data_IF_046890221160
#
_entry.id   IF_046890221160
#
_cell.length_a   1.000
_cell.length_b   1.000
_cell.length_c   1.000
_cell.angle_alpha   90.00
_cell.angle_beta   90.00
_cell.angle_gamma   90.00
#
_symmetry.space_group_name_H-M   'P 1'
#
loop_
_entity.id
_entity.type
_entity.pdbx_description
1 polymer ?
#
# COMPACT_ATOMS: atom_id res chain seq x y z
N UNK A 1 11.19 15.56 -20.16
CA UNK A 1 10.07 14.31 -18.72
C UNK A 1 11.20 14.27 -18.17
N UNK A 2 11.12 14.49 -16.68
CA UNK A 2 11.89 14.11 -15.50
C UNK A 2 12.33 12.67 -15.11
N UNK A 3 11.22 11.87 -15.71
CA UNK A 3 11.15 10.40 -15.24
C UNK A 3 12.00 9.70 -15.90
N UNK A 4 12.04 9.60 -17.17
CA UNK A 4 13.30 8.75 -17.82
C UNK A 4 14.67 9.46 -17.59
N UNK A 5 15.00 10.44 -17.03
CA UNK A 5 16.51 10.49 -16.30
C UNK A 5 16.53 9.37 -15.05
N UNK A 6 15.71 9.04 -14.72
CA UNK A 6 15.78 8.33 -12.77
C UNK A 6 15.70 6.67 -13.44
N UNK A 7 15.36 6.46 -14.58
CA UNK A 7 15.36 4.93 -15.42
C UNK A 7 17.03 4.98 -15.68
N UNK A 8 16.90 5.73 -16.42
CA UNK A 8 18.49 5.87 -17.18
C UNK A 8 19.61 5.86 -15.95
N UNK A 9 19.78 6.34 -14.85
CA UNK A 9 20.81 6.66 -13.76
C UNK A 9 20.81 5.37 -13.49
N UNK A 10 19.54 4.69 -13.02
CA UNK A 10 19.30 3.35 -12.50
C UNK A 10 20.12 1.91 -13.17
N UNK A 11 19.80 2.39 -14.92
CA UNK A 11 20.75 1.16 -15.48
C UNK A 11 22.15 1.52 -15.56
N UNK A 12 22.38 2.64 -15.87
CA UNK A 12 24.24 3.22 -15.77
C UNK A 12 24.54 2.85 -14.25
N UNK A 13 23.87 2.76 -12.82
CA UNK A 13 24.37 1.91 -11.68
C UNK A 13 24.52 0.33 -12.21
N UNK A 14 23.68 -0.02 -12.69
CA UNK A 14 23.44 -1.76 -13.02
C UNK A 14 24.39 -1.81 -13.37
N UNK A 15 25.01 -1.23 -14.64
CA UNK A 15 25.46 -1.90 -16.27
C UNK A 15 26.98 -0.78 -15.66
N UNK A 16 27.15 0.25 -15.12
CA UNK A 16 28.24 1.10 -15.17
C UNK A 16 28.30 2.21 -15.97
N UNK A 17 29.11 2.97 -15.95
CA UNK A 17 28.46 4.54 -16.68
C UNK A 17 29.35 4.04 -18.24
N UNK A 18 30.06 3.55 -18.63
CA UNK A 18 30.80 3.02 -19.45
C UNK A 18 29.32 2.27 -20.70
N UNK A 19 28.48 1.65 -20.02
CA UNK A 19 27.36 0.67 -20.95
C UNK A 19 26.86 1.37 -22.11
N UNK A 20 26.62 0.78 -22.83
CA UNK A 20 26.22 1.75 -24.48
C UNK A 20 24.54 1.21 -24.26
N UNK A 21 24.44 2.03 -23.15
CA UNK A 21 22.55 2.24 -23.31
C UNK A 21 22.23 2.78 -24.50
N UNK A 22 20.92 2.18 -24.95
CA UNK A 22 20.30 3.08 -26.36
C UNK A 22 19.09 3.13 -25.64
N UNK A 23 18.60 4.50 -26.20
CA UNK A 23 17.13 5.67 -25.94
C UNK A 23 15.95 3.91 -25.98
N UNK A 24 16.41 3.03 -26.55
CA UNK A 24 15.10 1.95 -27.09
C UNK A 24 15.20 1.21 -25.47
N UNK A 25 16.83 0.63 -25.08
CA UNK A 25 16.71 -0.24 -23.92
C UNK A 25 15.74 0.84 -22.23
N UNK A 26 16.06 1.97 -22.67
CA UNK A 26 15.68 2.67 -21.61
C UNK A 26 13.87 2.53 -21.68
N UNK A 27 13.18 2.73 -23.01
CA UNK A 27 11.81 2.39 -22.78
C UNK A 27 11.38 1.23 -22.43
N UNK A 28 12.72 0.39 -23.00
CA UNK A 28 12.22 -1.21 -22.71
C UNK A 28 12.05 -1.49 -21.50
N UNK A 29 12.91 -1.03 -20.77
CA UNK A 29 13.37 -1.36 -19.03
C UNK A 29 11.88 -0.49 -18.31
N UNK A 30 11.76 0.78 -18.62
CA UNK A 30 11.10 1.56 -18.13
C UNK A 30 9.60 0.50 -18.69
N UNK A 31 8.93 -0.26 -19.72
CA UNK A 31 8.07 -0.69 -19.84
C UNK A 31 7.61 -2.14 -18.99
N UNK A 32 8.83 -2.89 -18.96
CA UNK A 32 8.83 -4.19 -17.78
C UNK A 32 9.09 -3.63 -16.45
N UNK A 33 9.54 -2.94 -16.02
CA UNK A 33 9.05 -1.96 -14.85
C UNK A 33 7.83 -1.54 -14.32
N UNK A 34 6.69 -0.94 -15.71
CA UNK A 34 5.65 -0.60 -15.51
C UNK A 34 4.36 -2.24 -15.30
N UNK A 35 5.06 -3.51 -15.90
CA UNK A 35 4.21 -4.64 -15.72
C UNK A 35 4.27 -4.79 -14.28
N UNK A 36 5.70 -4.80 -13.86
CA UNK A 36 5.99 -5.57 -12.49
C UNK A 36 5.24 -4.46 -11.59
N UNK A 37 4.94 -3.20 -11.97
CA UNK A 37 4.03 -2.15 -11.26
C UNK A 37 2.40 -2.48 -10.95
N UNK A 38 2.43 -3.40 -11.97
CA UNK A 38 0.51 -3.63 -12.43
C UNK A 38 0.56 -4.44 -11.44
N UNK A 39 1.27 -5.82 -11.05
CA UNK A 39 1.25 -7.21 -9.94
C UNK A 39 0.82 -6.25 -8.57
N UNK A 40 1.57 -4.64 -7.95
CA UNK A 40 1.57 -4.46 -6.71
C UNK A 40 -0.42 -3.48 -7.10
N UNK A 41 -0.70 -3.17 -7.97
CA UNK A 41 -2.08 -2.32 -7.48
C UNK A 41 -2.94 -3.67 -7.42
N UNK A 42 -3.14 -5.01 -7.83
CA UNK A 42 -4.73 -5.73 -7.77
C UNK A 42 -3.87 -6.11 -5.78
N UNK A 43 -2.68 -6.13 -5.24
CA UNK A 43 -2.53 -6.80 -4.33
C UNK A 43 -2.53 -5.52 -3.18
N UNK A 44 -2.14 -4.72 -3.39
CA UNK A 44 -2.59 -3.49 -2.47
C UNK A 44 -3.84 -3.48 -2.32
N UNK A 45 -4.69 -2.67 -3.63
CA UNK A 45 -6.41 -2.76 -3.62
C UNK A 45 -6.91 -4.05 -2.74
N UNK A 46 -6.21 -5.16 -3.04
CA UNK A 46 -7.02 -6.34 -2.29
C UNK A 46 -6.36 -5.70 -0.56
N UNK A 47 -5.22 -5.12 -0.15
CA UNK A 47 -4.78 -4.98 1.18
C UNK A 47 -5.95 -3.54 2.18
N UNK A 48 -6.00 -2.51 1.32
CA UNK A 48 -6.34 -1.70 1.32
C UNK A 48 -8.33 -2.27 1.90
N UNK A 49 -8.88 -2.52 0.79
CA UNK A 49 -10.27 -2.91 0.99
C UNK A 49 -10.32 -3.58 2.25
N UNK A 50 -9.49 -5.17 2.61
CA UNK A 50 -9.73 -6.34 3.21
C UNK A 50 -9.25 -4.84 4.63
N UNK A 51 -8.31 -4.42 4.84
CA UNK A 51 -7.99 -3.70 5.98
C UNK A 51 -9.02 -2.38 6.68
N UNK A 52 -9.68 -2.09 5.11
CA UNK A 52 -10.64 -0.84 6.10
C UNK A 52 -11.45 -1.09 6.67
N UNK A 53 -12.07 -2.75 5.74
CA UNK A 53 -13.18 -3.47 6.33
C UNK A 53 -13.52 -3.92 7.49
N UNK A 54 -12.21 -4.64 7.73
CA UNK A 54 -12.12 -5.22 9.15
C UNK A 54 -11.56 -3.96 10.14
N UNK A 55 -11.25 -3.27 9.88
CA UNK A 55 -11.15 -1.89 11.16
C UNK A 55 -12.47 -1.28 11.12
N UNK A 56 -13.68 -1.31 9.81
CA UNK A 56 -14.30 -0.59 10.16
C UNK A 56 -15.80 -1.43 10.69
N UNK A 57 -15.30 -2.80 10.65
CA UNK A 57 -16.90 -3.77 11.37
C UNK A 57 -16.10 -3.58 13.27
N UNK A 58 -14.51 -3.34 13.31
CA UNK A 58 -14.28 -3.16 14.27
C UNK A 58 -14.64 -1.97 15.45
N UNK A 59 -14.92 -1.27 14.47
CA UNK A 59 -14.90 0.15 15.08
C UNK A 59 -16.74 0.15 15.30
N UNK A 60 -17.25 -0.14 14.21
CA UNK A 60 -18.91 -0.01 14.77
C UNK A 60 -19.26 -1.23 15.97
N UNK A 61 -18.63 -2.02 16.07
CA UNK A 61 -18.71 -2.71 17.22
C UNK A 61 -18.18 -2.20 18.59
N UNK A 62 -17.11 -1.19 18.86
CA UNK A 62 -16.49 -0.56 19.42
C UNK A 62 -17.30 0.56 19.97
N UNK A 63 -17.98 1.21 18.92
CA UNK A 63 -19.01 2.58 19.20
C UNK A 63 -20.38 1.94 19.37
N UNK A 64 -21.01 1.40 19.02
CA UNK A 64 -22.39 0.79 18.52
C UNK A 64 -22.68 1.85 17.28
N UNK A 65 -21.84 2.35 16.87
CA UNK A 65 -22.12 3.39 15.28
C UNK A 65 -21.48 2.98 14.32
N UNK A 66 -22.40 2.89 13.10
CA UNK A 66 -22.22 2.81 11.84
C UNK A 66 -21.05 4.66 11.56
N UNK A 67 -21.63 5.30 11.98
CA UNK A 67 -20.87 6.49 11.69
C UNK A 67 -19.50 6.57 12.56
N UNK A 68 -18.96 5.71 13.06
CA UNK A 68 -17.86 5.50 13.76
C UNK A 68 -16.73 6.27 14.03
N UNK A 69 -16.70 7.35 12.63
CA UNK A 69 -16.02 8.25 12.62
C UNK A 69 -15.81 9.36 13.10
N UNK A 70 -17.41 9.73 13.43
CA UNK A 70 -18.04 11.03 14.14
C UNK A 70 -17.07 10.94 15.89
N UNK A 71 -17.37 9.53 16.42
CA UNK A 71 -17.62 9.38 17.51
C UNK A 71 -15.70 9.55 17.64
N UNK A 72 -14.88 9.03 16.77
CA UNK A 72 -13.25 8.64 17.00
C UNK A 72 -12.82 9.90 16.89
N UNK A 73 -12.99 10.89 15.78
CA UNK A 73 -12.77 12.31 15.62
C UNK A 73 -13.20 13.01 17.18
N UNK A 74 -14.15 12.89 17.78
CA UNK A 74 -14.50 13.48 19.27
C UNK A 74 -13.27 13.09 20.40
N UNK A 75 -13.03 12.07 20.27
CA UNK A 75 -11.81 11.59 21.43
C UNK A 75 -10.34 12.21 21.75
N UNK A 76 -10.47 12.70 23.01
CA UNK A 76 -9.16 13.45 23.21
C UNK A 76 -8.02 13.47 22.26
N UNK A 77 -7.51 12.11 22.09
CA UNK A 77 -6.55 11.40 21.82
C UNK A 77 -6.29 11.44 20.05
N UNK A 78 -7.56 11.83 19.39
CA UNK A 78 -7.45 11.62 18.12
C UNK A 78 -6.73 12.70 17.24
N UNK A 79 -5.67 12.44 16.53
CA UNK A 79 -4.54 13.12 16.28
C UNK A 79 -5.26 14.04 15.14
N UNK A 80 -4.54 15.31 14.97
CA UNK A 80 -4.89 16.31 14.02
C UNK A 80 -4.76 15.05 12.37
N UNK A 81 -3.69 14.70 12.11
CA UNK A 81 -3.82 13.86 10.96
C UNK A 81 -5.04 12.75 11.20
N UNK A 82 -5.43 12.26 11.73
CA UNK A 82 -6.99 11.60 11.83
C UNK A 82 -7.45 12.43 11.17
N UNK A 83 -8.55 13.03 12.00
CA UNK A 83 -9.43 13.85 12.22
C UNK A 83 -9.10 14.73 10.67
N UNK A 84 -7.62 15.30 9.85
CA UNK A 84 -7.73 16.14 8.70
C UNK A 84 -8.25 15.02 7.44
N UNK A 85 -7.89 13.72 7.78
CA UNK A 85 -8.28 12.46 6.93
C UNK A 85 -9.31 12.44 6.65
N UNK A 86 -10.53 12.45 8.13
CA UNK A 86 -11.85 12.31 8.25
C UNK A 86 -12.14 13.49 7.83
N UNK A 87 -12.07 14.40 8.08
CA UNK A 87 -12.91 15.63 7.82
C UNK A 87 -12.61 15.85 5.75
N UNK A 88 -11.28 15.56 5.04
CA UNK A 88 -11.47 15.60 3.90
C UNK A 88 -12.50 14.13 3.31
N UNK A 89 -12.80 13.19 3.91
CA UNK A 89 -13.23 12.60 3.15
C UNK A 89 -15.25 12.76 3.17
N UNK A 90 -15.68 13.49 4.66
CA UNK A 90 -16.64 14.10 4.37
C UNK A 90 -16.82 15.28 3.64
N UNK A 91 -16.24 16.33 3.34
CA UNK A 91 -16.44 17.32 2.69
C UNK A 91 -16.46 16.74 1.44
N UNK A 92 -15.75 15.83 0.69
CA UNK A 92 -16.09 15.16 -0.33
C UNK A 92 -17.59 14.35 -0.32
N UNK A 93 -17.43 13.73 0.52
CA UNK A 93 -19.36 12.92 0.28
C UNK A 93 -20.31 13.97 0.64
N UNK A 94 -20.23 15.15 0.71
CA UNK A 94 -21.24 16.78 1.04
C UNK A 94 -21.37 17.29 -0.48
N UNK A 95 -19.73 17.32 -0.89
CA UNK A 95 -19.69 18.24 -2.39
C UNK A 95 -20.37 17.21 -3.36
N UNK A 96 -20.31 15.64 -3.46
CA UNK A 96 -20.86 15.10 -4.28
C UNK A 96 -22.70 14.64 -4.38
N UNK A 97 -22.90 14.41 -2.63
CA UNK A 97 -24.31 14.33 -2.50
C UNK A 97 -25.11 15.21 -2.53
N UNK A 98 -24.38 16.43 -1.48
CA UNK A 98 -25.79 17.66 -1.73
C UNK A 98 -25.93 18.47 -3.09
N UNK A 99 -25.16 18.71 -3.86
CA UNK A 99 -25.08 18.60 -5.28
C UNK A 99 -26.46 17.65 -6.37
N UNK A 100 -26.89 16.62 -5.41
CA UNK A 100 -27.79 15.91 -6.37
C UNK A 100 -28.64 15.53 -5.01
N UNK A 101 -29.11 16.53 -4.21
CA UNK A 101 -30.16 16.24 -3.01
C UNK A 101 -30.16 14.85 -2.76
N UNK A 102 -29.20 14.12 -3.04
CA UNK A 102 -29.16 12.78 -2.27
C UNK A 102 -28.78 12.36 -0.54
N UNK A 103 -29.58 11.33 0.16
CA UNK A 103 -28.49 11.22 1.37
C UNK A 103 -27.20 10.28 0.90
N UNK A 104 -26.12 10.59 2.10
CA UNK A 104 -25.63 9.47 1.84
C UNK A 104 -25.31 8.33 2.81
N UNK A 105 -24.21 7.24 2.65
CA UNK A 105 -24.69 6.42 3.47
C UNK A 105 -23.25 6.36 4.39
N UNK A 106 -22.71 5.73 6.38
CA UNK A 106 -21.56 5.57 6.20
C UNK A 106 -20.79 5.05 5.26
N UNK A 107 -20.98 3.63 4.54
CA UNK A 107 -20.48 3.61 3.09
C UNK A 107 -19.54 4.30 2.19
N UNK A 108 -20.65 5.66 2.09
CA UNK A 108 -20.03 6.43 1.12
C UNK A 108 -18.95 7.33 1.60
N UNK A 109 -18.75 7.65 3.10
CA UNK A 109 -17.28 8.22 3.69
C UNK A 109 -16.54 7.42 3.64
N UNK A 110 -17.11 5.87 4.19
CA UNK A 110 -15.79 4.78 4.17
C UNK A 110 -14.95 4.88 2.45
N UNK A 111 -15.63 5.02 2.16
CA UNK A 111 -15.12 4.29 0.46
C UNK A 111 -13.87 5.95 -0.07
N UNK A 112 -13.97 6.86 0.42
CA UNK A 112 -13.40 8.48 0.44
C UNK A 112 -12.54 8.65 1.46
N UNK A 113 -12.42 7.45 2.72
CA UNK A 113 -11.18 7.42 3.06
C UNK A 113 -10.11 7.16 2.67
N UNK A 114 -9.01 8.10 2.79
CA UNK A 114 -7.64 7.16 1.98
C UNK A 114 -6.94 6.48 3.01
N UNK A 115 -5.96 5.75 2.35
CA UNK A 115 -5.54 4.33 2.95
C UNK A 115 -4.64 4.93 4.37
N UNK A 116 -4.14 6.64 4.33
CA UNK A 116 -3.41 7.02 5.15
C UNK A 116 -3.80 7.22 6.41
N UNK A 117 -5.36 7.04 6.69
CA UNK A 117 -5.83 6.60 8.28
C UNK A 117 -5.82 5.54 8.60
N UNK A 118 -5.13 4.27 8.04
CA UNK A 118 -5.42 2.84 8.60
C UNK A 118 -4.06 2.80 9.01
N UNK A 119 -3.02 3.24 8.38
CA UNK A 119 -1.72 3.25 9.60
C UNK A 119 -1.93 4.41 10.78
N UNK A 120 -2.04 5.59 10.40
CA UNK A 120 -2.47 6.57 11.17
C UNK A 120 -3.30 5.88 12.72
N UNK A 121 -4.04 4.99 12.71
CA UNK A 121 -4.81 4.67 13.70
C UNK A 121 -4.35 3.38 14.10
N UNK A 122 -3.01 2.55 13.66
CA UNK A 122 -2.20 1.69 14.19
C UNK A 122 -0.94 2.55 15.21
N UNK A 123 -0.71 3.95 15.15
CA UNK A 123 0.29 4.72 15.89
C UNK A 123 0.38 4.18 17.29
N UNK A 124 1.47 4.45 18.00
CA UNK A 124 1.51 4.51 19.38
C UNK A 124 0.47 4.68 20.15
N UNK A 125 0.12 5.95 19.87
CA UNK A 125 -0.86 6.50 20.43
C UNK A 125 -2.17 6.00 20.77
N UNK A 126 -2.46 5.00 19.69
CA UNK A 126 -3.73 4.27 20.04
C UNK A 126 -3.61 2.73 20.30
N UNK A 127 -2.34 2.23 20.00
CA UNK A 127 -2.27 0.90 20.40
C UNK A 127 -2.35 -0.01 21.93
N UNK A 128 -2.34 1.51 22.58
CA UNK A 128 -2.33 1.17 24.16
C UNK A 128 -3.82 1.20 24.32
N UNK A 129 -4.48 1.38 23.45
CA UNK A 129 -5.93 2.03 23.76
C UNK A 129 -6.72 0.53 23.83
N UNK A 130 -8.23 1.05 24.58
CA UNK A 130 -8.91 -0.20 24.89
C UNK A 130 -9.25 -0.99 23.69
N UNK A 131 -9.28 0.19 22.13
CA UNK A 131 -9.90 -0.43 21.13
C UNK A 131 -8.54 -1.90 20.50
N UNK A 132 -7.92 -1.46 20.46
CA UNK A 132 -6.54 -2.57 20.12
C UNK A 132 -6.51 -3.76 21.41
N UNK A 133 -6.77 -3.38 22.00
CA UNK A 133 -6.14 -4.43 23.11
C UNK A 133 -7.55 -5.36 22.67
N UNK A 134 -8.75 -4.82 22.66
CA UNK A 134 -10.00 -5.59 22.41
C UNK A 134 -10.17 -6.26 20.83
N UNK A 135 -9.75 -5.31 20.10
CA UNK A 135 -10.51 -5.92 18.36
C UNK A 135 -9.08 -6.11 17.74
N UNK A 136 -7.62 -5.53 18.38
CA UNK A 136 -6.73 -6.02 17.16
C UNK A 136 -6.65 -7.76 16.95
N UNK A 137 -6.88 -8.99 17.45
CA UNK A 137 -7.06 -10.19 17.11
C UNK A 137 -8.69 -10.38 16.47
N UNK A 138 -9.36 -9.48 15.92
CA UNK A 138 -9.93 -9.55 15.51
C UNK A 138 -10.00 -8.71 13.92
N UNK A 139 -9.22 -8.16 13.84
CA UNK A 139 -9.05 -7.38 12.84
C UNK A 139 -7.45 -7.90 12.42
N UNK A 140 -6.66 -8.30 12.75
CA UNK A 140 -5.66 -9.28 12.60
C UNK A 140 -5.82 -10.86 12.83
N UNK A 141 -6.74 -11.54 12.79
CA UNK A 141 -6.95 -12.75 13.01
C UNK A 141 -5.65 -14.06 13.05
N UNK A 142 -4.69 -13.50 12.00
CA UNK A 142 -4.24 -14.84 11.58
C UNK A 142 -2.28 -13.91 11.55
N UNK A 143 -2.13 -13.18 12.49
CA UNK A 143 -0.81 -12.01 12.60
C UNK A 143 -0.28 -13.01 13.65
N UNK A 144 -0.65 -14.27 14.31
CA UNK A 144 0.16 -14.80 15.61
C UNK A 144 1.01 -14.36 16.51
N UNK A 145 1.95 -14.81 16.27
CA UNK A 145 3.15 -13.55 17.25
C UNK A 145 3.10 -12.45 16.92
N UNK A 146 3.19 -11.96 16.12
CA UNK A 146 3.26 -10.75 14.92
C UNK A 146 2.86 -9.41 16.36
N UNK A 147 3.47 -8.53 16.20
CA UNK A 147 3.51 -7.42 17.25
C UNK A 147 2.60 -6.28 16.26
N UNK A 148 1.56 -5.49 16.86
CA UNK A 148 0.78 -4.07 16.47
C UNK A 148 2.02 -3.38 15.50
N UNK A 149 2.80 -2.97 16.43
CA UNK A 149 4.03 -2.12 15.68
C UNK A 149 4.37 -2.53 14.69
N UNK A 150 4.82 -3.66 14.68
CA UNK A 150 5.38 -4.81 12.92
C UNK A 150 4.45 -4.21 12.27
N UNK A 151 3.15 -4.51 11.93
CA UNK A 151 2.54 -4.70 11.23
C UNK A 151 2.16 -3.16 11.19
N UNK A 152 1.98 -2.05 11.84
CA UNK A 152 1.98 -0.18 11.84
C UNK A 152 3.36 -0.59 10.64
N UNK A 153 4.36 -0.47 11.58
CA UNK A 153 6.10 -0.25 10.49
C UNK A 153 5.91 -0.78 9.26
N UNK A 154 5.00 -1.91 8.85
CA UNK A 154 4.79 -2.62 7.87
C UNK A 154 3.56 -1.72 6.78
N UNK A 155 2.82 -1.45 7.19
CA UNK A 155 1.35 -0.64 6.71
C UNK A 155 2.22 0.99 6.16
N UNK A 156 3.31 1.48 7.26
CA UNK A 156 3.66 2.90 6.94
C UNK A 156 4.61 2.77 5.71
N UNK A 157 5.33 1.55 5.49
CA UNK A 157 5.74 1.45 4.50
C UNK A 157 5.06 1.14 3.12
N UNK A 158 4.65 0.54 3.30
CA UNK A 158 3.52 0.11 2.17
C UNK A 158 2.37 1.03 1.81
N UNK A 159 2.08 2.07 2.73
CA UNK A 159 1.59 3.46 2.13
C UNK A 159 2.79 4.41 1.44
N UNK A 160 4.04 4.34 1.57
CA UNK A 160 4.47 5.24 1.04
C UNK A 160 5.11 4.61 -0.51
N UNK A 161 5.01 2.98 -0.76
CA UNK A 161 5.32 2.81 -1.58
C UNK A 161 3.73 2.89 -2.65
N UNK A 162 2.62 2.64 -2.16
CA UNK A 162 1.43 2.72 -2.90
C UNK A 162 1.04 4.47 -3.35
N UNK A 163 1.66 5.27 -2.49
CA UNK A 163 1.62 6.61 -3.01
C UNK A 163 2.55 7.14 -4.09
N UNK A 164 3.94 6.23 -4.39
CA UNK A 164 4.58 6.78 -5.16
C UNK A 164 3.91 5.50 -7.07
N UNK A 165 3.94 4.27 -6.58
CA UNK A 165 2.95 3.76 -7.30
C UNK A 165 1.79 4.80 -7.98
N UNK A 166 1.20 5.59 -7.43
CA UNK A 166 -0.33 6.44 -8.17
C UNK A 166 0.32 8.01 -8.49
N UNK A 167 1.87 8.05 -8.14
CA UNK A 167 2.31 8.90 -8.97
C UNK A 167 3.10 8.70 -9.78
N UNK A 168 3.31 7.51 -10.39
CA UNK A 168 4.55 7.18 -11.33
C UNK A 168 5.64 6.96 -10.73
N UNK A 169 6.14 7.27 -9.73
CA UNK A 169 7.20 7.23 -9.02
C UNK A 169 8.00 5.87 -8.98
N UNK A 170 9.46 5.80 -9.29
CA UNK A 170 10.41 4.71 -9.05
C UNK A 170 9.97 3.88 -7.32
N UNK A 171 9.75 2.83 -7.71
CA UNK A 171 9.79 2.24 -5.86
C UNK A 171 10.93 2.24 -5.43
N UNK A 172 11.88 2.39 -6.00
CA UNK A 172 13.74 2.11 -5.67
C UNK A 172 13.41 3.92 -5.08
N UNK A 173 12.77 5.00 -4.94
CA UNK A 173 13.50 6.52 -4.47
C UNK A 173 13.16 6.83 -3.33
N UNK A 174 13.44 5.30 -2.89
CA UNK A 174 13.33 5.74 -1.39
C UNK A 174 15.14 4.95 -0.85
N UNK A 175 15.64 4.11 -1.23
CA UNK A 175 16.66 3.42 -1.34
C UNK A 175 18.08 4.22 -1.71
N UNK A 176 19.02 3.81 -0.55
CA UNK A 176 20.27 4.36 -1.46
C UNK A 176 20.73 3.28 -2.81
N UNK A 177 21.55 4.47 -3.54
CA UNK A 177 22.32 3.71 -4.68
C UNK A 177 22.03 2.40 -4.68
N UNK A 178 21.74 1.54 -5.47
CA UNK A 178 21.84 0.44 -5.98
C UNK A 178 23.17 0.18 -6.42
N UNK A 179 23.68 -0.85 -6.15
CA UNK A 179 24.87 -1.69 -6.81
C UNK A 179 24.72 -2.77 -7.59
N UNK A 180 23.51 -3.57 -7.77
CA UNK A 180 23.65 -4.17 -8.64
C UNK A 180 21.66 -4.72 -8.62
N UNK A 181 21.72 -5.19 -10.13
CA UNK A 181 19.85 -5.60 -9.81
C UNK A 181 19.47 -6.32 -8.84
N UNK A 182 20.20 -7.29 -8.34
CA UNK A 182 19.98 -8.36 -7.26
C UNK A 182 19.49 -7.38 -6.05
N UNK A 183 19.76 -6.11 -5.95
CA UNK A 183 19.41 -5.39 -4.59
C UNK A 183 18.40 -4.59 -4.87
N UNK A 184 18.22 -4.26 -6.17
CA UNK A 184 17.26 -3.76 -6.42
C UNK A 184 15.65 -4.68 -6.21
N UNK A 185 16.08 -6.31 -6.99
CA UNK A 185 14.96 -7.24 -6.92
C UNK A 185 15.01 -7.39 -5.41
N UNK A 186 15.82 -7.50 -4.60
CA UNK A 186 15.49 -8.13 -2.99
C UNK A 186 14.55 -7.05 -2.65
N UNK A 187 14.50 -5.87 -2.91
CA UNK A 187 13.85 -4.45 -2.24
C UNK A 187 12.04 -4.35 -2.86
N UNK A 188 12.40 -4.85 -4.48
CA UNK A 188 10.56 -4.99 -5.07
C UNK A 188 10.37 -6.44 -4.27
N UNK A 189 11.15 -7.16 -4.20
CA UNK A 189 10.27 -9.00 -4.01
C UNK A 189 9.68 -8.43 -2.25
N UNK A 190 10.76 -7.79 -1.26
CA UNK A 190 10.03 -7.29 -0.44
C UNK A 190 8.81 -6.65 -0.13
N UNK A 191 8.71 -5.78 -0.54
CA UNK A 191 7.28 -5.27 -0.70
C UNK A 191 6.41 -5.94 -0.86
N UNK A 192 6.06 -6.59 -2.14
CA UNK A 192 5.57 -7.62 -2.48
C UNK A 192 5.08 -8.66 -1.40
N UNK A 193 6.14 -9.00 -0.78
CA UNK A 193 6.04 -10.69 0.27
C UNK A 193 5.83 -9.28 1.69
N UNK A 194 5.62 -8.02 1.83
CA UNK A 194 5.17 -7.45 2.71
C UNK A 194 3.64 -6.99 2.64
N UNK A 195 3.18 -7.04 1.66
CA UNK A 195 1.92 -6.78 1.61
C UNK A 195 0.94 -8.21 1.14
N UNK A 196 1.19 -9.14 0.87
CA UNK A 196 1.03 -10.56 0.85
C UNK A 196 1.00 -11.24 2.24
N UNK A 197 1.82 -10.80 3.37
CA UNK A 197 1.51 -11.11 4.82
C UNK A 197 0.95 -10.07 4.95
N UNK A 198 0.84 -8.83 4.78
CA UNK A 198 -0.47 -8.21 5.66
C UNK A 198 -2.01 -8.73 5.37
N UNK A 199 -2.21 -9.49 4.04
CA UNK A 199 -3.16 -9.73 3.56
C UNK A 199 -3.40 -10.83 4.56
N UNK A 200 -2.94 -11.97 4.11
CA UNK A 200 -2.95 -12.89 5.43
C UNK A 200 -2.97 -12.35 6.61
N UNK A 201 -2.49 -11.68 7.37
CA UNK A 201 -2.98 -11.25 8.45
C UNK A 201 -4.24 -10.56 9.23
N UNK A 202 -4.85 -9.96 7.87
CA UNK A 202 -6.20 -9.54 8.14
C UNK A 202 -7.27 -10.78 7.47
N UNK A 203 -7.19 -11.48 6.88
CA UNK A 203 -7.96 -12.44 5.65
C UNK A 203 -7.20 -13.80 5.31
N UNK A 204 -7.05 -14.57 5.94
CA UNK A 204 -6.62 -16.25 4.81
C UNK A 204 -7.32 -16.19 3.93
N UNK A 205 -8.24 -16.11 3.54
CA UNK A 205 -10.02 -16.23 2.64
C UNK A 205 -8.98 -15.42 1.52
N UNK A 206 -8.92 -14.17 1.56
CA UNK A 206 -7.78 -12.99 0.68
C UNK A 206 -6.66 -13.70 0.23
N UNK A 207 -5.74 -13.85 1.14
CA UNK A 207 -4.91 -14.15 0.77
C UNK A 207 -4.45 -15.79 -0.48
N UNK A 208 -5.83 -16.71 0.32
CA UNK A 208 -5.63 -17.48 -1.02
C UNK A 208 -6.59 -16.94 -2.17
N UNK A 209 -7.52 -16.26 -2.11
CA UNK A 209 -7.85 -15.91 -3.25
C UNK A 209 -6.43 -15.34 -4.47
N UNK A 210 -5.64 -14.47 -3.88
CA UNK A 210 -4.89 -14.09 -4.45
C UNK A 210 -3.65 -14.83 -5.16
N UNK A 211 -3.37 -16.09 -4.14
CA UNK A 211 -3.07 -17.69 -4.63
C UNK A 211 -3.69 -18.12 -6.01
N UNK A 212 -4.86 -18.23 -5.91
CA UNK A 212 -5.73 -19.34 -6.77
C UNK A 212 -5.50 -17.83 -8.55
N UNK A 213 -5.31 -16.64 -7.79
CA UNK A 213 -5.06 -15.82 -9.18
C UNK A 213 -3.56 -15.86 -9.90
N UNK A 214 -2.86 -16.62 -9.14
CA UNK A 214 -1.48 -16.41 -9.36
C UNK A 214 -1.09 -15.11 -9.13
N UNK A 215 -1.34 -14.58 -8.32
CA UNK A 215 -0.86 -13.15 -8.39
C UNK A 215 1.01 -13.54 -7.88
N UNK A 216 1.80 -14.03 -7.06
CA UNK A 216 2.53 -14.79 -7.25
C UNK A 216 3.67 -14.85 -7.43
N UNK A 217 3.02 -15.55 -8.54
CA UNK A 217 3.50 -16.29 -9.59
C UNK A 217 3.87 -15.44 -10.99
N UNK A 218 2.44 -14.66 -11.53
CA UNK A 218 2.36 -13.13 -12.47
C UNK A 218 4.22 -12.84 -11.93
N UNK A 219 3.64 -11.89 -10.51
CA UNK A 219 4.97 -11.04 -9.87
C UNK A 219 6.54 -11.52 -10.37
N UNK A 220 6.26 -12.95 -9.66
CA UNK A 220 7.61 -13.71 -9.97
C UNK A 220 8.30 -13.60 -11.48
N UNK A 221 6.82 -14.23 -12.69
CA UNK A 221 7.45 -13.87 -13.76
C UNK A 221 7.91 -12.61 -14.94
N UNK A 222 7.30 -11.56 -13.99
CA UNK A 222 7.64 -10.47 -14.72
C UNK A 222 9.28 -10.06 -14.41
N UNK A 223 9.46 -10.37 -12.88
CA UNK A 223 10.75 -10.04 -12.09
C UNK A 223 11.81 -10.57 -13.18
N UNK A 224 11.25 -11.80 -13.00
CA UNK A 224 12.21 -13.08 -14.12
C UNK A 224 12.51 -12.73 -15.36
N UNK A 225 11.53 -11.97 -16.19
CA UNK A 225 11.71 -10.62 -17.57
C UNK A 225 12.59 -9.90 -17.26
N UNK A 226 12.61 -8.92 -16.25
CA UNK A 226 13.14 -8.03 -16.22
C UNK A 226 14.50 -8.28 -16.29
N UNK A 227 15.06 -9.51 -15.36
CA UNK A 227 16.41 -9.81 -14.87
C UNK A 227 17.11 -10.60 -16.29
N UNK A 228 16.10 -10.99 -17.10
CA UNK A 228 16.82 -11.65 -18.12
C UNK A 228 16.83 -10.68 -19.15
N UNK A 229 16.03 -9.77 -19.41
CA UNK A 229 16.12 -8.60 -20.19
C UNK A 229 17.44 -7.51 -19.48
N UNK A 230 17.74 -7.51 -18.43
CA UNK A 230 18.95 -7.14 -18.12
C UNK A 230 20.35 -7.47 -18.56
N UNK A 231 20.17 -8.83 -18.09
CA UNK A 231 21.44 -9.42 -18.33
C UNK A 231 21.81 -9.56 -19.88
N UNK A 232 21.20 -9.22 -20.78
CA UNK A 232 21.17 -9.40 -22.42
C UNK A 232 21.65 -7.96 -22.67
N UNK A 233 21.05 -6.61 -22.00
CA UNK A 233 21.57 -5.24 -22.35
C UNK A 233 22.99 -5.38 -21.61
N UNK A 234 23.67 -4.46 -22.91
CA UNK A 234 25.28 -4.57 -22.81
C UNK A 234 26.06 -3.18 -21.63
#
# INVERSE_FOLDING_TARGET
MPRFKTYRKLLEQIHGPSSQLTPVDQVQFYAKMQDIYSCFYVVIQTLEITLRNKIHQAKIKHYNNENWYENFKAEPHCTFNAKRIINAALDKVDKDFKSKSINYESQDVLARITFGLWPEILKATYREKLFWQIYGSEVFPNKGKVKLSQIDDNLLKIGKLRNRLYHYEPLWKTTKNFKNFNELRSVVDEYFEIIMTLIKHCSLEKYELMKQMKQPEQFKTKMDDLFLFLSKTP
#
